data_IF_197138835899
#
_entry.id   IF_197138835899
#
_cell.length_a   1.000
_cell.length_b   1.000
_cell.length_c   1.000
_cell.angle_alpha   90.00
_cell.angle_beta   90.00
_cell.angle_gamma   90.00
#
_symmetry.space_group_name_H-M   'P 1'
#
loop_
_entity.id
_entity.type
_entity.pdbx_description
1 polymer ?
#
# COMPACT_ATOMS: atom_id res chain seq x y z
N UNK A 1 2.92 16.39 9.93
CA UNK A 1 4.04 15.26 10.12
C UNK A 1 3.47 15.10 11.85
N UNK A 2 3.66 16.02 12.74
CA UNK A 2 3.23 16.31 14.21
C UNK A 2 2.32 15.27 15.03
N UNK A 3 1.59 15.96 13.94
CA UNK A 3 -0.23 14.74 14.31
C UNK A 3 -0.43 13.99 13.42
N UNK A 4 -0.37 13.49 12.29
CA UNK A 4 -0.50 12.70 11.49
C UNK A 4 0.75 11.39 10.72
N UNK A 5 2.25 12.05 10.93
CA UNK A 5 3.09 11.03 10.61
C UNK A 5 3.45 9.47 11.06
N UNK A 6 3.20 9.92 12.29
CA UNK A 6 3.08 8.19 12.80
C UNK A 6 2.32 7.33 12.16
N UNK A 7 0.95 7.66 11.61
CA UNK A 7 0.03 6.94 11.04
C UNK A 7 0.04 6.55 9.99
N UNK A 8 0.76 7.65 9.36
CA UNK A 8 1.78 7.75 7.97
C UNK A 8 2.89 6.64 7.63
N UNK A 9 3.69 6.70 8.70
CA UNK A 9 5.05 5.54 8.62
C UNK A 9 4.33 4.19 9.08
N UNK A 10 3.30 4.22 9.64
CA UNK A 10 2.94 2.74 10.67
C UNK A 10 2.03 2.10 8.88
N UNK A 11 1.65 2.69 8.54
CA UNK A 11 0.25 2.40 7.36
C UNK A 11 1.49 2.14 6.04
N UNK A 12 2.17 3.08 5.94
CA UNK A 12 3.62 2.70 4.62
C UNK A 12 3.90 1.34 5.06
N UNK A 13 4.83 1.08 6.33
CA UNK A 13 5.34 0.05 6.36
C UNK A 13 4.91 -1.48 6.64
N UNK A 14 3.10 -0.77 6.88
CA UNK A 14 2.60 -2.33 6.54
C UNK A 14 1.94 -2.61 5.46
N UNK A 15 1.73 -1.76 4.53
CA UNK A 15 1.59 -1.70 3.10
C UNK A 15 2.92 -2.53 2.09
N UNK A 16 3.87 -1.73 2.40
CA UNK A 16 5.47 -2.15 1.94
C UNK A 16 5.76 -4.31 2.31
N UNK A 17 5.22 -3.99 3.66
CA UNK A 17 5.55 -5.78 4.39
C UNK A 17 4.26 -6.68 3.17
N UNK A 18 3.64 -6.57 2.82
CA UNK A 18 2.98 -7.66 1.61
C UNK A 18 2.71 -7.23 -0.13
N UNK A 19 4.39 -6.83 0.04
CA UNK A 19 4.58 -6.52 -1.50
C UNK A 19 5.36 -7.87 -1.64
N UNK A 20 4.63 -9.58 -2.16
CA UNK A 20 5.99 -10.40 -2.65
C UNK A 20 7.09 -10.27 -3.02
N UNK A 21 7.73 -11.25 -3.17
CA UNK A 21 9.23 -11.42 -3.95
C UNK A 21 9.16 -11.09 -5.22
N UNK A 22 7.70 -11.73 -6.31
CA UNK A 22 7.89 -10.85 -7.23
C UNK A 22 7.73 -9.77 -7.93
N UNK A 23 7.36 -8.92 -6.49
CA UNK A 23 7.25 -7.20 -7.14
C UNK A 23 5.37 -7.17 -6.35
N UNK A 24 4.97 -8.26 -6.55
CA UNK A 24 3.24 -7.65 -6.42
C UNK A 24 2.79 -7.26 -5.28
N UNK A 25 1.95 -6.10 -5.21
CA UNK A 25 0.90 -5.71 -4.09
C UNK A 25 -0.10 -7.37 -3.18
N UNK A 26 0.26 -7.59 -2.60
CA UNK A 26 -0.88 -8.73 -2.09
C UNK A 26 -2.10 -8.11 -1.01
N UNK A 27 -3.20 -8.65 -1.15
CA UNK A 27 -4.04 -8.18 -0.35
C UNK A 27 -5.15 -7.34 -0.79
N UNK A 28 -4.77 -7.44 -1.88
CA UNK A 28 -5.88 -6.12 -2.63
C UNK A 28 -7.38 -6.82 -3.11
N UNK A 29 -8.42 -6.15 -2.72
CA UNK A 29 -9.83 -6.81 -2.50
C UNK A 29 -10.29 -6.71 -4.10
N UNK A 30 -10.70 -7.88 -4.60
CA UNK A 30 -11.36 -7.66 -5.83
C UNK A 30 -12.79 -6.93 -6.07
N UNK A 31 -12.94 -6.84 -7.41
CA UNK A 31 -14.01 -5.99 -7.63
C UNK A 31 -15.45 -6.44 -6.90
N UNK A 32 -16.36 -5.68 -6.44
CA UNK A 32 -17.58 -6.53 -5.86
C UNK A 32 -18.38 -5.64 -5.69
N UNK A 33 -19.94 -5.65 -5.18
CA UNK A 33 -20.84 -4.88 -5.03
C UNK A 33 -20.68 -4.50 -3.25
N UNK A 34 -19.96 -5.47 -2.43
CA UNK A 34 -19.86 -5.32 -1.18
C UNK A 34 -18.35 -5.49 -0.39
N UNK A 35 -17.85 -5.52 0.54
CA UNK A 35 -16.99 -5.92 1.63
C UNK A 35 -16.90 -7.11 1.20
N UNK A 36 -15.75 -7.54 1.28
CA UNK A 36 -14.78 -9.24 0.40
C UNK A 36 -13.75 -9.33 0.97
N UNK A 37 -13.36 -10.28 1.24
CA UNK A 37 -11.92 -11.04 1.68
C UNK A 37 -10.82 -10.49 0.47
N UNK A 38 -9.80 -10.50 1.36
CA UNK A 38 -8.52 -10.09 0.66
C UNK A 38 -7.49 -11.22 1.23
N UNK A 39 -6.21 -11.64 0.54
CA UNK A 39 -5.58 -13.02 0.75
C UNK A 39 -3.88 -12.33 0.10
N UNK A 40 -2.94 -13.32 0.87
CA UNK A 40 -1.53 -13.38 0.19
C UNK A 40 -0.93 -12.47 -1.17
N UNK A 41 -2.07 -13.59 -2.08
CA UNK A 41 -1.45 -13.61 -3.20
C UNK A 41 -2.58 -12.88 -4.10
N UNK A 42 -3.35 -12.18 -3.76
CA UNK A 42 -4.33 -11.16 -4.77
C UNK A 42 -4.02 -10.25 -5.15
N UNK A 43 -3.90 -9.74 -6.10
CA UNK A 43 -3.38 -8.52 -6.58
C UNK A 43 -4.24 -7.91 -7.24
N UNK A 44 -4.39 -6.42 -7.45
CA UNK A 44 -5.24 -5.98 -8.80
C UNK A 44 -4.67 -4.78 -9.04
N UNK A 45 -5.00 -4.49 -9.98
CA UNK A 45 -3.94 -3.36 -10.99
C UNK A 45 -4.26 -1.95 -10.73
N UNK A 46 -5.60 -1.81 -10.21
CA UNK A 46 -5.72 -0.81 -9.07
C UNK A 46 -5.22 -0.30 -7.67
N UNK A 47 -4.70 -1.51 -7.05
CA UNK A 47 -4.03 -1.46 -5.81
C UNK A 47 -2.29 -1.52 -6.36
N UNK A 48 -2.03 -1.97 -7.70
CA UNK A 48 -0.04 -1.35 -7.73
C UNK A 48 -0.83 0.10 -8.17
N UNK A 49 -1.33 1.04 -8.62
CA UNK A 49 -1.61 2.54 -8.78
C UNK A 49 -1.54 3.38 -7.64
N UNK A 50 -2.44 2.30 -6.66
CA UNK A 50 -2.62 2.95 -5.40
C UNK A 50 -1.35 2.99 -4.55
N UNK A 51 -0.55 1.83 -4.74
CA UNK A 51 0.90 1.92 -3.77
C UNK A 51 1.55 2.68 -4.54
N UNK A 52 1.63 2.76 -5.68
CA UNK A 52 2.64 3.63 -6.45
C UNK A 52 2.49 4.89 -5.98
N UNK A 53 1.32 5.59 -5.86
CA UNK A 53 0.42 6.78 -5.30
C UNK A 53 1.34 7.72 -4.39
N UNK A 54 0.55 6.09 -3.25
CA UNK A 54 1.49 6.69 -2.03
C UNK A 54 2.61 5.96 -1.52
N UNK A 55 3.29 5.62 -2.55
CA UNK A 55 4.99 5.71 -1.92
C UNK A 55 5.75 6.70 -3.01
N UNK A 56 5.39 7.53 -4.08
CA UNK A 56 5.68 8.51 -4.81
C UNK A 56 5.64 9.97 -3.44
N UNK A 57 4.68 10.07 -2.82
CA UNK A 57 4.11 11.33 -1.73
C UNK A 57 4.94 10.53 -0.36
N UNK A 58 5.60 9.20 0.57
CA UNK A 58 6.00 9.04 1.07
C UNK A 58 7.46 9.17 0.73
N UNK A 59 8.02 9.04 -0.11
CA UNK A 59 9.33 9.15 -0.95
C UNK A 59 9.46 10.68 -0.83
N UNK A 60 8.79 11.84 -0.98
CA UNK A 60 8.42 13.11 -0.99
C UNK A 60 8.96 13.64 0.85
N UNK A 61 7.91 13.09 1.44
CA UNK A 61 7.81 13.12 2.92
C UNK A 61 9.54 12.99 3.56
N UNK A 62 10.01 11.38 3.23
CA UNK A 62 11.12 10.70 4.42
C UNK A 62 11.91 10.64 3.64
N UNK A 63 12.12 10.32 2.19
CA UNK A 63 13.20 10.24 1.28
C UNK A 63 14.02 11.12 0.37
N UNK A 64 13.31 12.17 0.31
CA UNK A 64 13.96 13.65 0.05
C UNK A 64 15.14 13.99 0.67
N UNK A 65 16.47 14.47 0.60
CA UNK A 65 17.60 15.14 1.08
C UNK A 65 17.17 16.58 0.66
#
# INVERSE_FOLDING_TARGET
REIYGNAVEKGWNAVVSHVTEDGMLGYVQPIGGAPGKAWPDKTEVYGTGAFLSAGSEVYKMYGEK
#
